data_IF_975838532111
#
_entry.id   IF_975838532111
#
_cell.length_a   1.000
_cell.length_b   1.000
_cell.length_c   1.000
_cell.angle_alpha   90.00
_cell.angle_beta   90.00
_cell.angle_gamma   90.00
#
_symmetry.space_group_name_H-M   'P 1'
#
loop_
_entity.id
_entity.type
_entity.pdbx_description
1 polymer ?
#
# COMPACT_ATOMS: atom_id res chain seq x y z
N UNK A 1 10.96 -15.84 -11.95
CA UNK A 1 11.14 -15.03 -10.72
C UNK A 1 9.27 -14.96 -10.56
N UNK A 2 9.19 -15.20 -9.54
CA UNK A 2 8.10 -14.87 -8.67
C UNK A 2 7.84 -14.22 -7.38
N UNK A 3 6.40 -13.37 -7.26
CA UNK A 3 6.13 -12.17 -6.10
C UNK A 3 5.43 -13.47 -5.12
N UNK A 4 5.70 -13.68 -4.21
CA UNK A 4 4.22 -14.33 -3.70
C UNK A 4 3.41 -13.53 -2.76
N UNK A 5 2.58 -13.12 -2.72
CA UNK A 5 1.94 -12.09 -1.85
C UNK A 5 1.35 -12.70 -0.65
N UNK A 6 1.72 -12.62 0.42
CA UNK A 6 1.06 -13.17 1.48
C UNK A 6 -0.40 -12.57 1.96
N UNK A 7 0.01 -10.98 2.28
CA UNK A 7 -1.61 -10.40 2.72
C UNK A 7 -1.41 -9.29 2.01
N UNK A 8 -2.61 -8.51 2.13
CA UNK A 8 -2.77 -6.91 1.76
C UNK A 8 -3.71 -6.49 2.98
N UNK A 9 -3.49 -5.92 3.69
CA UNK A 9 -4.39 -5.60 4.75
C UNK A 9 -4.48 -3.95 4.80
N UNK A 10 -5.82 -3.16 3.51
CA UNK A 10 -6.13 -2.21 4.05
C UNK A 10 -7.04 -1.98 5.70
N UNK A 11 -6.74 -0.48 5.86
CA UNK A 11 -7.62 -0.02 7.28
C UNK A 11 -7.84 1.31 6.82
N UNK A 12 -8.43 2.06 7.63
CA UNK A 12 -9.44 3.35 7.66
C UNK A 12 -9.46 3.40 8.79
N UNK A 13 -9.08 4.43 9.68
CA UNK A 13 -9.13 5.13 11.00
C UNK A 13 -9.42 6.88 10.74
N UNK A 14 -10.63 7.16 11.43
CA UNK A 14 -10.78 8.83 11.93
C UNK A 14 -9.54 9.40 12.60
N UNK A 15 -9.20 10.35 11.97
CA UNK A 15 -7.91 11.11 12.71
C UNK A 15 -8.21 12.51 13.14
N UNK A 16 -9.01 13.41 12.89
CA UNK A 16 -9.88 14.23 13.06
C UNK A 16 -11.12 13.93 13.30
N UNK A 17 -11.85 15.01 14.62
CA UNK A 17 -13.10 14.96 14.22
C UNK A 17 -13.79 16.52 14.27
N UNK A 18 -14.78 16.74 13.90
CA UNK A 18 -15.84 17.89 13.74
C UNK A 18 -16.09 18.71 15.23
N UNK A 19 -16.77 19.87 15.86
CA UNK A 19 -17.21 20.00 16.61
C UNK A 19 -18.62 19.50 17.14
N UNK A 20 -19.29 18.59 15.80
CA UNK A 20 -20.13 18.16 15.81
C UNK A 20 -19.96 16.43 15.51
N UNK A 21 -18.64 16.23 16.22
CA UNK A 21 -18.19 14.60 16.31
C UNK A 21 -18.63 13.46 15.03
N UNK A 22 -18.58 14.55 13.83
CA UNK A 22 -18.30 13.59 12.63
C UNK A 22 -16.97 13.82 12.23
N UNK A 23 -16.37 12.75 11.63
CA UNK A 23 -15.06 12.50 11.10
C UNK A 23 -14.74 13.54 10.28
N UNK A 24 -13.89 14.07 10.08
CA UNK A 24 -12.92 15.79 9.51
C UNK A 24 -12.20 15.37 8.55
N UNK A 25 -11.75 13.82 8.98
CA UNK A 25 -10.16 13.65 7.88
C UNK A 25 -10.39 11.82 8.53
N UNK A 26 -10.11 11.38 7.28
CA UNK A 26 -9.65 10.03 7.73
C UNK A 26 -8.41 9.34 7.33
N UNK A 27 -7.46 8.73 7.95
CA UNK A 27 -6.15 7.83 7.56
C UNK A 27 -6.39 6.89 6.78
N UNK A 28 -5.99 6.47 5.76
CA UNK A 28 -6.17 5.22 5.34
C UNK A 28 -4.72 4.70 4.95
N UNK A 29 -4.87 3.36 5.60
CA UNK A 29 -3.60 2.84 5.50
C UNK A 29 -3.66 1.70 4.51
N UNK A 30 -2.97 0.93 3.65
CA UNK A 30 -2.43 -0.83 2.90
C UNK A 30 -1.23 -1.02 3.68
N UNK A 31 -1.50 -2.03 4.41
CA UNK A 31 -0.14 -3.19 4.03
C UNK A 31 0.12 -4.24 3.51
N UNK A 32 1.23 -4.06 2.81
CA UNK A 32 1.42 -5.74 1.88
C UNK A 32 2.29 -6.50 2.62
N UNK A 33 2.20 -7.70 2.72
CA UNK A 33 3.25 -8.58 3.16
C UNK A 33 3.19 -9.92 1.80
N UNK A 34 4.81 -9.79 1.53
CA UNK A 34 5.66 -11.00 0.02
C UNK A 34 7.18 -11.19 0.15
N UNK A 35 7.13 -12.01 -0.10
CA UNK A 35 8.52 -12.24 -0.44
C UNK A 35 8.68 -12.72 -2.00
N UNK A 36 9.65 -12.73 -2.55
CA UNK A 36 10.31 -13.19 -3.77
C UNK A 36 11.00 -13.77 -3.84
N UNK A 37 10.61 -14.51 -5.02
CA UNK A 37 11.77 -15.62 -5.37
C UNK A 37 12.52 -16.09 -6.77
N UNK A 38 13.86 -16.83 -6.80
CA UNK A 38 13.74 -16.89 -8.49
C UNK A 38 14.59 -18.37 -8.33
N UNK A 39 13.86 -19.12 -8.78
CA UNK A 39 14.12 -20.04 -8.79
C UNK A 39 13.38 -20.57 -7.50
N UNK A 40 14.89 -21.74 -7.24
CA UNK A 40 14.74 -22.04 -5.22
C UNK A 40 14.83 -21.14 -4.55
N UNK A 41 15.83 -19.90 -4.91
CA UNK A 41 16.23 -19.16 -3.75
C UNK A 41 15.45 -17.87 -3.44
N UNK A 42 15.17 -17.22 -2.15
CA UNK A 42 14.69 -16.41 -2.04
C UNK A 42 15.28 -15.31 -2.32
N UNK A 43 14.63 -14.28 -2.45
CA UNK A 43 15.89 -12.64 -3.61
C UNK A 43 15.18 -11.82 -2.60
N UNK A 44 14.14 -11.91 -2.29
CA UNK A 44 13.33 -10.66 -1.23
C UNK A 44 13.06 -11.96 0.00
N UNK A 45 13.08 -11.49 0.86
CA UNK A 45 12.43 -12.42 2.57
C UNK A 45 11.25 -11.62 2.51
N UNK A 46 10.83 -12.40 3.24
CA UNK A 46 9.43 -12.03 4.14
C UNK A 46 9.50 -10.38 4.24
N UNK A 47 8.61 -9.69 3.85
CA UNK A 47 8.86 -7.66 3.63
C UNK A 47 7.44 -7.29 3.73
N UNK A 48 7.21 -6.84 4.86
CA UNK A 48 6.05 -5.49 4.89
C UNK A 48 6.25 -4.60 4.21
N UNK A 49 5.46 -3.63 3.14
CA UNK A 49 5.69 -2.53 2.73
C UNK A 49 4.14 -2.18 3.25
N UNK A 50 4.19 -0.57 3.47
CA UNK A 50 3.27 0.18 3.73
C UNK A 50 2.53 1.45 2.85
N UNK A 51 1.50 1.96 2.51
CA UNK A 51 1.55 3.07 2.24
C UNK A 51 0.65 4.08 2.94
N UNK A 52 0.41 5.05 3.34
CA UNK A 52 -0.39 5.98 4.25
C UNK A 52 -0.82 6.98 3.49
N UNK A 53 -2.25 7.20 3.17
CA UNK A 53 -3.09 9.42 3.10
C UNK A 53 -3.67 9.75 3.77
N UNK A 54 -4.09 10.34 3.88
CA UNK A 54 -5.13 11.08 4.87
C UNK A 54 -5.77 12.09 3.76
N UNK A 55 -7.41 12.00 3.85
CA UNK A 55 -8.46 12.94 3.10
C UNK A 55 -9.36 13.48 3.82
N UNK A 56 -9.43 14.50 3.71
CA UNK A 56 -10.81 15.41 4.50
C UNK A 56 -11.93 14.74 4.19
N UNK A 57 -13.05 15.13 4.66
CA UNK A 57 -14.19 14.01 4.47
C UNK A 57 -15.62 15.73 4.87
N UNK A 58 -16.06 15.16 3.59
CA UNK A 58 -17.19 16.62 3.65
C UNK A 58 -18.99 15.82 4.02
N UNK A 59 -19.32 16.41 5.15
CA UNK A 59 -20.65 15.61 5.38
C UNK A 59 -21.73 16.00 4.93
N UNK A 60 -21.89 16.96 3.97
CA UNK A 60 -22.38 17.79 2.85
C UNK A 60 -22.51 16.96 0.95
N UNK A 61 -21.59 16.02 1.24
CA UNK A 61 -21.11 15.68 -0.10
C UNK A 61 -20.32 14.07 0.34
N UNK A 62 -20.79 13.32 0.83
CA UNK A 62 -20.32 11.70 0.85
C UNK A 62 -20.11 10.98 0.00
N UNK A 63 -20.53 11.68 -1.73
CA UNK A 63 -20.46 10.30 -2.58
C UNK A 63 -18.79 10.91 -2.97
N UNK A 64 -18.80 12.40 -3.43
CA UNK A 64 -17.09 12.42 -3.79
C UNK A 64 -16.25 12.17 -2.00
N UNK A 65 -16.48 12.06 -1.47
CA UNK A 65 -15.68 11.86 -0.39
C UNK A 65 -15.28 10.20 -0.22
N UNK A 66 -16.27 9.58 -1.13
CA UNK A 66 -16.10 7.81 -0.88
C UNK A 66 -15.43 7.87 -2.90
N UNK A 67 -15.51 8.43 -3.64
CA UNK A 67 -14.99 8.63 -4.71
C UNK A 67 -13.27 8.73 -4.64
N UNK A 68 -13.57 9.36 -3.75
CA UNK A 68 -11.81 10.14 -3.76
C UNK A 68 -11.12 9.40 -2.76
N UNK A 69 -11.91 8.62 -1.84
CA UNK A 69 -11.26 7.28 -1.22
C UNK A 69 -10.81 5.97 -1.87
N UNK A 70 -12.14 5.99 -2.63
CA UNK A 70 -11.20 4.69 -4.11
C UNK A 70 -10.51 5.09 -4.30
N UNK A 71 -9.90 6.28 -5.28
CA UNK A 71 -8.51 7.15 -6.16
C UNK A 71 -7.56 6.73 -5.22
N UNK A 72 -7.66 7.31 -4.12
CA UNK A 72 -6.55 6.76 -2.88
C UNK A 72 -6.30 5.84 -3.06
N UNK A 73 -6.90 4.54 -2.45
CA UNK A 73 -7.05 3.43 -2.44
C UNK A 73 -5.77 3.09 -3.82
N UNK A 74 -6.35 2.79 -4.89
CA UNK A 74 -5.97 2.73 -5.85
C UNK A 74 -4.34 3.16 -6.06
N UNK A 75 -3.94 4.65 -5.77
CA UNK A 75 -2.98 5.00 -6.21
C UNK A 75 -2.03 4.36 -4.97
N UNK A 76 -2.08 4.11 -4.25
CA UNK A 76 -1.79 3.22 -3.09
C UNK A 76 -1.02 2.04 -3.04
N UNK A 77 -2.27 1.28 -3.85
CA UNK A 77 -1.49 0.32 -4.71
C UNK A 77 -0.55 0.32 -6.04
N UNK A 78 -1.37 0.90 -6.80
CA UNK A 78 0.13 1.49 -7.59
C UNK A 78 1.30 1.67 -7.26
N UNK A 79 1.73 2.87 -6.23
CA UNK A 79 2.93 3.35 -5.82
C UNK A 79 3.19 2.07 -4.70
N UNK A 80 2.57 0.83 -4.20
CA UNK A 80 3.35 -0.15 -3.30
C UNK A 80 3.63 -1.21 -4.47
N UNK A 81 3.26 -1.56 -5.25
CA UNK A 81 3.31 -2.67 -6.57
C UNK A 81 4.38 -2.12 -7.24
N UNK A 82 4.50 -0.55 -7.44
CA UNK A 82 6.01 -0.22 -8.10
C UNK A 82 7.08 -0.66 -6.88
N UNK A 83 7.13 -0.04 -6.06
CA UNK A 83 8.09 -0.37 -4.85
C UNK A 83 8.55 -1.79 -5.04
N UNK A 84 7.58 -2.87 -4.95
CA UNK A 84 7.51 -4.30 -5.31
C UNK A 84 8.53 -4.54 -6.18
N UNK A 85 7.93 -4.43 -7.30
CA UNK A 85 8.86 -4.38 -8.72
C UNK A 85 10.51 -3.91 -8.45
N UNK A 86 10.34 -2.75 -7.81
CA UNK A 86 11.82 -2.41 -7.81
C UNK A 86 12.63 -3.08 -6.64
N UNK A 87 12.17 -3.38 -5.89
CA UNK A 87 12.83 -4.27 -4.63
C UNK A 87 13.41 -5.32 -5.50
N UNK A 88 12.37 -6.11 -6.03
CA UNK A 88 12.58 -7.76 -7.13
C UNK A 88 13.73 -7.65 -8.01
N UNK A 89 13.86 -6.49 -8.84
CA UNK A 89 14.50 -6.17 -9.73
C UNK A 89 15.89 -5.90 -9.19
N UNK A 90 15.94 -5.05 -8.47
CA UNK A 90 17.28 -4.42 -7.37
C UNK A 90 18.51 -5.97 -7.31
N UNK A 91 17.47 -7.01 -6.28
CA UNK A 91 18.15 -8.06 -5.24
C UNK A 91 18.18 -9.13 -7.08
N UNK A 92 17.64 -9.05 -7.95
CA UNK A 92 17.79 -9.96 -9.10
C UNK A 92 18.85 -9.39 -9.45
N UNK A 93 19.18 -8.61 -9.88
CA UNK A 93 20.35 -7.33 -10.60
C UNK A 93 21.81 -7.92 -9.96
N UNK A 94 21.57 -7.90 -8.64
CA UNK A 94 22.45 -8.52 -7.42
C UNK A 94 23.03 -9.52 -7.61
N UNK A 95 21.99 -10.33 -7.34
CA UNK A 95 22.69 -11.57 -7.98
C UNK A 95 23.25 -12.16 -9.15
N UNK A 96 22.85 -11.69 -10.31
CA UNK A 96 23.50 -12.04 -11.19
C UNK A 96 24.72 -11.70 -11.92
N UNK A 97 25.37 -10.32 -10.72
CA UNK A 97 26.72 -9.73 -11.12
C UNK A 97 27.33 -10.32 -10.06
N UNK A 98 26.82 -11.78 -9.40
CA UNK A 98 27.83 -12.63 -8.24
C UNK A 98 28.10 -13.28 -8.64
N UNK A 99 27.64 -14.07 -10.36
CA UNK A 99 27.76 -15.32 -10.42
C UNK A 99 28.94 -15.22 -11.81
#
# INVERSE_FOLDING_TARGET
MTINLLSEKPSRRSVLTTASMSAAQYELTIELIFFVTFGDRIIVPETTLSSRKFFAVSSSNQAASYEEQLLLQREMREELLAKVISMAQYNLARIRNST
#
